data_IF_920106320155
#
_entry.id   IF_920106320155
#
_cell.length_a   1.000
_cell.length_b   1.000
_cell.length_c   1.000
_cell.angle_alpha   90.00
_cell.angle_beta   90.00
_cell.angle_gamma   90.00
#
_symmetry.space_group_name_H-M   'P 1'
#
loop_
_entity.id
_entity.type
_entity.pdbx_description
1 polymer ?
#
# COMPACT_ATOMS: atom_id res chain seq x y z
N UNK A 1 -18.30 -17.26 -13.87
CA UNK A 1 -17.28 -17.45 -14.96
C UNK A 1 -17.16 -16.46 -16.19
N UNK A 2 -15.94 -15.74 -15.49
CA UNK A 2 -16.17 -15.14 -17.20
C UNK A 2 -14.68 -14.20 -16.67
N UNK A 3 -13.83 -13.92 -17.84
CA UNK A 3 -12.24 -13.93 -17.73
C UNK A 3 -12.04 -12.82 -17.78
N UNK A 4 -11.05 -12.26 -16.96
CA UNK A 4 -10.11 -11.25 -17.12
C UNK A 4 -10.09 -10.07 -18.29
N UNK A 5 -10.49 -8.68 -17.84
CA UNK A 5 -10.37 -7.59 -18.94
C UNK A 5 -9.05 -7.07 -18.78
N UNK A 6 -8.08 -8.10 -19.57
CA UNK A 6 -6.56 -7.30 -20.50
C UNK A 6 -7.11 -6.65 -21.29
N UNK A 7 -7.67 -5.00 -20.73
CA UNK A 7 -7.98 -4.16 -22.00
C UNK A 7 -8.95 -3.26 -21.48
N UNK A 8 -8.75 -2.67 -20.30
CA UNK A 8 -9.63 -1.38 -20.31
C UNK A 8 -7.96 -0.46 -20.36
N UNK A 9 -8.28 0.55 -21.15
CA UNK A 9 -7.34 1.73 -21.63
C UNK A 9 -7.13 2.33 -20.09
N UNK A 10 -5.34 2.46 -20.22
CA UNK A 10 -5.20 3.08 -18.50
C UNK A 10 -5.94 4.43 -18.21
N UNK A 11 -6.05 5.17 -19.44
CA UNK A 11 -6.66 6.62 -19.77
C UNK A 11 -8.28 6.34 -18.42
N UNK A 12 -8.80 5.02 -19.01
CA UNK A 12 -10.04 5.28 -18.11
C UNK A 12 -10.15 4.65 -16.83
N UNK A 13 -8.64 3.92 -16.32
CA UNK A 13 -8.46 4.02 -14.67
C UNK A 13 -8.28 5.50 -13.71
N UNK A 14 -7.61 6.40 -14.48
CA UNK A 14 -6.99 7.45 -14.23
C UNK A 14 -8.50 8.42 -14.12
N UNK A 15 -8.88 7.97 -12.45
CA UNK A 15 -9.83 8.89 -11.79
C UNK A 15 -9.09 9.88 -10.53
N UNK A 16 -9.99 10.63 -9.82
CA UNK A 16 -9.18 10.97 -8.58
C UNK A 16 -9.19 9.39 -7.52
N UNK A 17 -10.38 8.95 -7.15
CA UNK A 17 -10.37 8.00 -6.84
C UNK A 17 -9.12 7.34 -6.14
N UNK A 18 -8.13 6.57 -7.09
CA UNK A 18 -6.62 6.15 -6.43
C UNK A 18 -6.13 7.17 -5.77
N UNK A 19 -6.03 8.88 -5.86
CA UNK A 19 -5.73 9.37 -5.46
C UNK A 19 -6.12 9.86 -3.93
N UNK A 20 -7.27 9.60 -3.11
CA UNK A 20 -8.07 9.76 -2.43
C UNK A 20 -7.76 8.55 -1.84
N UNK A 21 -8.26 7.28 -2.33
CA UNK A 21 -7.76 6.20 -1.66
C UNK A 21 -7.09 6.03 -1.24
N UNK A 22 -5.45 5.98 -1.98
CA UNK A 22 -4.31 5.56 -1.69
C UNK A 22 -3.92 6.87 -0.83
N UNK A 23 -3.87 7.62 -0.86
CA UNK A 23 -4.08 9.20 0.60
C UNK A 23 -4.60 8.25 1.69
N UNK A 24 -5.90 8.08 2.61
CA UNK A 24 -6.90 7.39 2.81
C UNK A 24 -6.34 6.37 4.09
N UNK A 25 -5.85 5.26 2.40
CA UNK A 25 -4.93 4.27 3.15
C UNK A 25 -3.74 4.33 3.80
N UNK A 26 -2.82 5.44 3.25
CA UNK A 26 -1.59 5.68 4.07
C UNK A 26 -1.33 5.99 4.86
N UNK A 27 -2.83 7.22 5.55
CA UNK A 27 -3.31 7.75 6.47
C UNK A 27 -3.65 6.77 7.69
N UNK A 28 -4.44 5.97 7.49
CA UNK A 28 -4.99 4.79 7.94
C UNK A 28 -4.05 3.70 8.60
N UNK A 29 -2.82 3.45 7.57
CA UNK A 29 -1.63 2.89 7.88
C UNK A 29 -0.51 3.48 9.11
N UNK A 30 -0.22 5.34 8.58
CA UNK A 30 0.09 5.85 9.52
C UNK A 30 -0.88 5.91 10.80
N UNK A 31 -1.96 6.21 11.18
CA UNK A 31 -2.73 5.98 12.39
C UNK A 31 -2.61 4.86 13.58
N UNK A 32 -2.00 3.54 12.34
CA UNK A 32 -2.48 2.33 13.49
C UNK A 32 -0.31 2.28 13.88
N UNK A 33 -0.13 2.70 13.44
CA UNK A 33 2.16 2.14 13.28
C UNK A 33 2.25 3.40 14.40
N UNK A 34 1.69 4.51 13.93
CA UNK A 34 2.38 6.17 14.72
C UNK A 34 3.11 6.69 13.51
N UNK A 35 3.00 7.65 13.23
CA UNK A 35 3.98 9.00 12.32
C UNK A 35 5.49 8.40 12.35
N UNK A 36 6.12 8.01 13.57
CA UNK A 36 7.35 8.22 14.12
C UNK A 36 8.03 7.13 13.27
N UNK A 37 7.04 5.99 13.44
CA UNK A 37 7.20 4.21 12.91
C UNK A 37 7.23 4.21 11.21
N UNK A 38 5.93 4.98 10.87
CA UNK A 38 5.58 5.43 9.22
C UNK A 38 6.67 5.95 8.70
N UNK A 39 7.06 7.06 9.15
CA UNK A 39 8.03 7.81 8.25
C UNK A 39 9.66 6.89 8.60
N UNK A 40 10.11 6.11 9.39
CA UNK A 40 11.03 5.31 9.24
C UNK A 40 10.77 4.15 8.31
N UNK A 41 9.79 3.52 8.50
CA UNK A 41 9.39 2.39 7.80
C UNK A 41 9.32 3.15 6.14
N UNK A 42 8.98 4.40 5.66
CA UNK A 42 8.67 5.24 4.07
C UNK A 42 9.99 5.46 3.87
N UNK A 43 10.89 5.83 4.69
CA UNK A 43 12.62 5.76 3.98
C UNK A 43 13.14 4.43 4.05
N UNK A 44 12.99 3.32 4.93
CA UNK A 44 12.96 2.07 4.26
C UNK A 44 12.38 1.26 2.71
N UNK A 45 10.92 1.88 2.78
CA UNK A 45 10.61 1.75 1.71
C UNK A 45 11.49 2.39 0.71
N UNK A 46 11.26 3.64 0.68
CA UNK A 46 12.11 3.88 -0.75
C UNK A 46 13.45 3.69 -0.84
N UNK A 47 14.22 2.74 0.18
CA UNK A 47 15.25 2.67 -0.11
C UNK A 47 15.64 1.12 -0.47
N UNK A 48 14.81 0.63 -0.18
CA UNK A 48 14.47 -1.37 -0.63
C UNK A 48 13.42 -1.43 -2.35
N UNK A 49 12.94 -0.02 -2.39
CA UNK A 49 12.66 -0.17 -3.57
C UNK A 49 13.08 0.55 -5.17
N UNK A 50 14.11 1.53 -4.49
CA UNK A 50 14.62 2.60 -5.57
C UNK A 50 14.68 1.61 -6.63
N UNK A 51 14.62 2.64 -8.05
CA UNK A 51 14.87 2.18 -9.01
C UNK A 51 14.31 0.61 -9.77
N UNK A 52 13.65 0.14 -8.90
CA UNK A 52 12.63 -0.92 -9.27
C UNK A 52 10.97 -0.74 -9.23
N UNK A 53 10.44 -1.56 -9.88
CA UNK A 53 8.51 -1.62 -10.10
C UNK A 53 8.57 -2.36 -8.92
N UNK A 54 7.30 -1.92 -8.33
CA UNK A 54 6.79 -2.55 -7.27
C UNK A 54 5.00 -3.04 -7.34
N UNK A 55 4.67 -3.80 -6.92
CA UNK A 55 3.13 -4.22 -7.11
C UNK A 55 2.43 -3.66 -5.39
N UNK A 56 1.46 -3.82 -5.61
CA UNK A 56 0.87 -3.42 -4.20
C UNK A 56 0.53 -4.56 -3.28
N UNK A 57 0.54 -5.67 -4.00
CA UNK A 57 1.13 -7.09 -3.09
C UNK A 57 2.32 -7.19 -2.48
N UNK A 58 3.46 -6.34 -3.26
CA UNK A 58 4.85 -6.12 -2.77
C UNK A 58 4.62 -5.11 -1.36
N UNK A 59 4.44 -4.31 -1.82
CA UNK A 59 4.00 -2.73 -0.60
C UNK A 59 3.16 -3.72 0.73
N UNK A 60 2.09 -4.33 0.70
CA UNK A 60 1.66 -5.26 1.57
C UNK A 60 2.55 -5.96 2.44
N UNK A 61 2.88 -6.73 1.38
CA UNK A 61 4.19 -8.22 2.09
C UNK A 61 5.23 -7.00 2.82
N UNK A 62 5.75 -6.02 2.52
CA UNK A 62 7.12 -5.56 2.80
C UNK A 62 6.17 -4.54 4.42
N UNK A 63 5.44 -4.20 4.05
CA UNK A 63 4.68 -3.52 4.92
C UNK A 63 4.16 -4.46 5.92
N UNK A 64 3.91 -5.80 5.92
CA UNK A 64 3.44 -6.48 7.04
C UNK A 64 4.66 -7.31 7.79
N UNK A 65 5.62 -7.14 6.80
CA UNK A 65 6.84 -8.07 7.40
C UNK A 65 8.05 -6.35 8.00
N UNK A 66 7.78 -5.47 7.88
CA UNK A 66 8.51 -4.50 8.60
C UNK A 66 8.37 -4.04 9.89
N UNK A 67 7.10 -4.16 9.98
CA UNK A 67 6.12 -4.17 11.50
C UNK A 67 5.80 -5.85 11.85
N UNK A 68 6.50 -6.77 11.60
CA UNK A 68 6.07 -8.44 12.26
C UNK A 68 6.33 -8.12 13.61
N UNK A 69 5.22 -8.52 14.55
CA UNK A 69 5.09 -8.17 15.70
C UNK A 69 3.85 -7.49 16.51
N UNK A 70 3.99 -6.58 15.04
CA UNK A 70 2.75 -5.49 15.68
C UNK A 70 1.46 -6.34 15.95
N UNK A 71 0.80 -6.32 16.74
CA UNK A 71 -0.85 -7.11 16.66
C UNK A 71 -1.85 -6.79 16.38
N UNK A 72 -2.08 -5.06 15.64
CA UNK A 72 -2.40 -4.16 15.00
C UNK A 72 -2.76 -4.56 13.86
N UNK A 73 -1.79 -4.43 13.25
CA UNK A 73 -1.29 -4.71 11.56
C UNK A 73 -1.92 -5.96 10.97
N UNK A 74 -1.80 -7.20 11.94
CA UNK A 74 -2.50 -8.38 11.62
C UNK A 74 -4.29 -8.25 11.07
N UNK A 75 -5.03 -7.64 12.11
CA UNK A 75 -6.37 -7.67 11.32
C UNK A 75 -6.54 -5.99 11.22
N UNK A 76 -5.71 -5.68 9.96
CA UNK A 76 -5.73 -4.27 9.27
C UNK A 76 -6.76 -4.89 8.25
N UNK A 77 -7.93 -4.62 7.30
CA UNK A 77 -8.70 -4.59 6.92
C UNK A 77 -7.76 -3.81 5.25
N UNK A 78 -7.44 -4.90 4.02
CA UNK A 78 -6.94 -4.29 2.94
C UNK A 78 -7.64 -3.81 1.96
N UNK A 79 -8.80 -4.06 1.68
CA UNK A 79 -10.20 -3.74 0.91
C UNK A 79 -11.28 -2.56 0.95
N UNK A 80 -10.31 -1.05 1.54
CA UNK A 80 -11.46 -0.02 1.71
C UNK A 80 -11.36 0.36 0.14
#
# INVERSE_FOLDING_TARGET
MSLLVAGSDPDDAFSGVPYEKGFNLLISLERIVGTPAFEDFAKAYLKRFKFVTVTSQEFKTYFESYFAGQEKIAGFDWEV
#
